data_IF_129509542949
#
_entry.id   IF_129509542949
#
_cell.length_a   1.000
_cell.length_b   1.000
_cell.length_c   1.000
_cell.angle_alpha   90.00
_cell.angle_beta   90.00
_cell.angle_gamma   90.00
#
_symmetry.space_group_name_H-M   'P 1'
#
loop_
_entity.id
_entity.type
_entity.pdbx_description
1 polymer ?
#
# COMPACT_ATOMS: atom_id res chain seq x y z
N UNK A 1 33.32 -1.58 -12.11
CA UNK A 1 31.99 -1.44 -12.06
C UNK A 1 31.30 -2.40 -10.47
N UNK A 2 31.28 -2.35 -9.47
CA UNK A 2 31.00 -2.68 -8.11
C UNK A 2 29.01 -3.01 -8.23
N UNK A 3 28.64 -3.98 -8.39
CA UNK A 3 27.32 -3.90 -8.67
C UNK A 3 26.84 -4.03 -7.42
N UNK A 4 26.39 -2.95 -6.78
CA UNK A 4 25.72 -2.85 -5.67
C UNK A 4 24.15 -3.16 -6.13
N UNK A 5 23.94 -4.48 -4.99
CA UNK A 5 22.71 -5.26 -5.72
C UNK A 5 21.48 -4.31 -4.86
N UNK A 6 20.83 -3.75 -5.66
CA UNK A 6 19.70 -2.83 -5.44
C UNK A 6 18.91 -3.90 -4.90
N UNK A 7 18.26 -4.14 -3.50
CA UNK A 7 17.38 -4.59 -2.61
C UNK A 7 15.92 -3.72 -2.94
N UNK A 8 15.20 -4.38 -3.91
CA UNK A 8 13.83 -3.30 -4.39
C UNK A 8 12.83 -3.89 -3.30
N UNK A 9 11.99 -3.30 -2.77
CA UNK A 9 11.16 -3.44 -1.69
C UNK A 9 11.07 -3.42 -0.27
N UNK A 10 12.25 -2.86 0.00
CA UNK A 10 12.53 -2.09 1.45
C UNK A 10 11.38 -1.02 2.23
N UNK A 11 11.14 -1.23 2.86
CA UNK A 11 10.08 -0.06 3.86
C UNK A 11 10.48 0.69 3.73
N UNK A 12 10.14 1.63 3.18
CA UNK A 12 10.54 3.43 3.13
C UNK A 12 10.77 3.94 4.92
N UNK A 13 11.52 4.79 4.74
CA UNK A 13 12.54 5.45 6.19
C UNK A 13 11.33 6.25 6.74
N UNK A 14 10.75 6.27 8.23
CA UNK A 14 10.14 7.18 8.91
C UNK A 14 9.11 6.16 9.95
N UNK A 15 8.20 6.62 10.55
CA UNK A 15 6.97 6.44 10.98
C UNK A 15 5.70 5.93 10.51
N UNK A 16 5.00 5.21 10.94
CA UNK A 16 3.75 4.69 10.42
C UNK A 16 3.99 3.96 8.55
N UNK A 17 5.13 3.54 8.45
CA UNK A 17 5.38 3.36 6.95
C UNK A 17 4.79 1.75 6.80
N UNK A 18 4.35 1.00 7.44
CA UNK A 18 3.26 -0.28 7.65
C UNK A 18 1.92 -0.30 8.73
N UNK A 19 1.15 -0.54 7.92
CA UNK A 19 -0.18 -0.95 8.92
C UNK A 19 -0.51 -2.00 8.98
N UNK A 20 -1.39 -2.84 9.74
CA UNK A 20 -1.99 -4.49 9.79
C UNK A 20 -3.25 -4.01 9.23
N UNK A 21 -3.93 -4.32 8.29
CA UNK A 21 -5.26 -4.62 8.43
C UNK A 21 -5.99 -6.17 8.26
N UNK A 22 -7.40 -6.23 8.42
CA UNK A 22 -7.78 -7.63 7.80
C UNK A 22 -9.06 -7.45 6.66
N UNK A 23 -9.42 -8.43 6.09
CA UNK A 23 -10.64 -8.53 5.28
C UNK A 23 -11.18 -9.99 5.37
N UNK A 24 -12.24 -9.78 6.31
CA UNK A 24 -12.86 -11.22 6.64
C UNK A 24 -12.20 -12.56 7.78
N UNK A 25 -11.72 -11.28 9.16
CA UNK A 25 -10.74 -11.69 9.51
C UNK A 25 -9.30 -12.49 9.39
N UNK A 26 -8.77 -12.49 8.53
CA UNK A 26 -8.07 -12.66 7.94
C UNK A 26 -7.21 -11.27 7.53
N UNK A 27 -5.84 -11.49 8.18
CA UNK A 27 -4.81 -10.22 8.56
C UNK A 27 -3.95 -10.06 7.30
N UNK A 28 -3.71 -8.92 6.92
CA UNK A 28 -2.41 -8.74 5.68
C UNK A 28 -1.74 -7.45 6.66
N UNK A 29 -0.87 -7.42 6.03
CA UNK A 29 0.39 -6.56 6.05
C UNK A 29 0.76 -5.30 5.14
N UNK A 30 -0.04 -4.08 5.11
CA UNK A 30 0.54 -3.01 4.18
C UNK A 30 1.98 -2.20 4.49
N UNK A 31 2.87 -1.99 3.41
CA UNK A 31 3.20 -1.08 3.87
C UNK A 31 4.16 -0.28 2.97
N UNK A 32 5.05 1.20 2.64
CA UNK A 32 4.92 1.60 1.56
C UNK A 32 6.69 1.10 0.81
N UNK A 33 7.17 0.98 -0.07
CA UNK A 33 8.56 1.00 -0.75
C UNK A 33 8.52 1.78 -2.46
N UNK A 34 9.27 2.62 -1.48
CA UNK A 34 9.65 3.83 -2.78
C UNK A 34 7.66 4.38 -3.07
N UNK A 35 7.54 4.66 -4.05
CA UNK A 35 5.91 4.86 -4.85
C UNK A 35 4.84 4.18 -4.34
N UNK A 36 4.96 2.70 -3.99
CA UNK A 36 4.71 1.43 -4.75
C UNK A 36 3.99 0.97 -3.04
N UNK A 37 2.78 0.53 -2.85
CA UNK A 37 2.41 0.07 -1.73
C UNK A 37 2.59 -1.89 -1.93
N UNK A 38 3.15 -2.38 -0.86
CA UNK A 38 3.07 -3.76 -0.86
C UNK A 38 2.18 -4.05 -0.23
N UNK A 39 1.53 -5.31 0.05
CA UNK A 39 0.45 -6.23 0.97
C UNK A 39 1.21 -7.41 1.22
N UNK A 40 0.80 -7.91 1.56
CA UNK A 40 1.47 -9.16 2.21
C UNK A 40 0.65 -10.00 3.03
N UNK A 41 0.34 -11.44 2.86
CA UNK A 41 -0.19 -11.84 3.94
C UNK A 41 0.27 -12.00 4.75
N UNK A 42 -0.43 -13.02 5.64
CA UNK A 42 -0.05 -13.38 7.26
C UNK A 42 1.34 -14.45 7.31
N UNK A 43 1.66 -15.22 6.27
CA UNK A 43 2.86 -15.41 6.37
C UNK A 43 4.01 -14.84 6.16
N UNK A 44 3.79 -13.35 5.59
CA UNK A 44 4.73 -12.53 4.81
C UNK A 44 5.10 -12.58 3.00
N UNK A 45 4.08 -13.85 3.02
CA UNK A 45 4.51 -13.39 1.38
C UNK A 45 3.93 -12.81 0.26
N UNK A 46 4.35 -12.11 -0.41
CA UNK A 46 4.08 -10.71 -1.34
C UNK A 46 2.93 -10.96 -2.21
N UNK A 47 1.86 -10.73 -1.93
CA UNK A 47 0.15 -10.96 -2.20
C UNK A 47 0.09 -10.03 -3.15
N UNK A 48 0.09 -8.84 -3.28
CA UNK A 48 -0.30 -7.31 -4.06
C UNK A 48 0.92 -6.42 -4.15
N UNK A 49 1.12 -5.68 -5.05
CA UNK A 49 1.57 -4.40 -5.01
C UNK A 49 0.61 -3.62 -5.89
N UNK A 50 0.38 -1.84 -5.14
CA UNK A 50 -0.68 -1.12 -5.87
C UNK A 50 1.03 -0.51 -6.19
N UNK A 51 0.62 -0.17 -7.17
CA UNK A 51 1.89 0.38 -8.17
C UNK A 51 1.49 2.27 -8.38
N UNK A 52 2.56 2.98 -7.47
CA UNK A 52 2.52 3.88 -7.50
C UNK A 52 2.62 4.96 -8.48
N UNK A 53 3.26 4.59 -9.89
CA UNK A 53 2.82 5.33 -11.19
C UNK A 53 1.74 5.93 -11.18
N UNK A 54 0.43 5.78 -10.96
CA UNK A 54 -0.80 6.53 -11.13
C UNK A 54 -0.57 7.74 -10.03
N UNK A 55 -0.03 7.68 -9.19
CA UNK A 55 0.20 8.55 -8.19
C UNK A 55 1.17 9.87 -7.86
N UNK A 56 1.81 9.74 -9.45
CA UNK A 56 3.14 10.93 -9.54
C UNK A 56 4.18 10.03 -9.54
N UNK A 57 4.28 9.07 -9.04
CA UNK A 57 5.79 8.52 -9.14
C UNK A 57 6.15 9.12 -7.06
N UNK A 58 5.21 9.61 -6.05
CA UNK A 58 5.41 10.13 -5.19
C UNK A 58 5.85 9.45 -4.02
N UNK A 59 6.49 9.17 -3.55
CA UNK A 59 6.73 8.57 -2.31
C UNK A 59 5.73 8.10 -1.16
N UNK A 60 5.34 6.99 -0.48
CA UNK A 60 4.62 6.70 -0.11
C UNK A 60 5.14 6.99 1.45
N UNK A 61 4.86 8.42 2.35
CA UNK A 61 5.04 8.48 3.18
C UNK A 61 4.81 8.08 4.51
N UNK A 62 3.38 7.46 4.46
CA UNK A 62 2.29 6.85 5.82
C UNK A 62 0.90 5.80 5.22
N UNK A 63 1.24 4.39 5.64
CA UNK A 63 0.14 3.49 5.54
C UNK A 63 -0.68 3.00 6.78
N UNK A 64 -1.92 3.61 6.75
CA UNK A 64 -2.82 3.32 7.61
C UNK A 64 -4.27 2.24 7.20
N UNK A 65 -4.04 1.05 7.69
CA UNK A 65 -5.24 -0.09 7.33
C UNK A 65 -6.41 -0.12 8.22
N UNK A 66 -7.61 -0.82 7.75
CA UNK A 66 -8.43 -0.98 8.60
C UNK A 66 -8.68 -2.31 8.50
N UNK A 67 -9.29 -2.48 10.34
CA UNK A 67 -9.39 -3.70 10.37
C UNK A 67 -11.15 -4.34 9.99
N UNK A 68 -11.75 -3.33 9.62
CA UNK A 68 -13.33 -3.85 9.19
C UNK A 68 -13.63 -4.25 7.99
N UNK A 69 -13.26 -3.40 6.74
CA UNK A 69 -13.03 -3.49 5.24
C UNK A 69 -12.18 -3.80 4.30
N UNK A 70 -10.90 -3.96 5.21
CA UNK A 70 -9.68 -4.26 4.76
C UNK A 70 -8.99 -2.94 3.54
N UNK A 71 -9.77 -1.48 4.34
CA UNK A 71 -9.29 -0.54 3.08
C UNK A 71 -7.95 -0.30 3.84
N UNK A 72 -7.05 0.44 2.78
CA UNK A 72 -5.75 1.09 2.89
C UNK A 72 -5.86 1.99 2.15
N UNK A 73 -5.14 3.40 3.57
CA UNK A 73 -5.18 4.67 3.68
C UNK A 73 -3.90 4.89 3.10
N UNK A 74 -3.28 5.84 1.97
CA UNK A 74 -1.94 5.76 1.60
C UNK A 74 -1.87 7.50 1.53
N UNK A 75 -0.49 8.16 2.11
CA UNK A 75 -0.19 9.45 1.65
C UNK A 75 0.81 9.38 0.57
N UNK A 76 0.66 10.47 -0.82
CA UNK A 76 1.50 11.10 -1.34
C UNK A 76 1.73 12.06 -1.29
N UNK A 77 2.67 12.58 -0.80
CA UNK A 77 3.09 14.04 -0.43
C UNK A 77 1.60 14.56 -0.24
N UNK A 78 1.02 15.69 -0.45
CA UNK A 78 -0.41 16.56 -0.11
C UNK A 78 -1.73 15.70 -0.29
N UNK A 79 -1.63 14.70 -0.58
CA UNK A 79 -2.84 13.46 -1.28
C UNK A 79 -2.86 12.55 -0.35
N UNK A 80 -4.19 12.34 0.18
CA UNK A 80 -4.03 11.03 0.56
C UNK A 80 -5.20 9.69 -0.33
N UNK A 81 -4.79 8.74 -0.69
CA UNK A 81 -5.57 7.81 -1.22
C UNK A 81 -6.00 6.48 -0.79
N UNK A 82 -7.67 6.27 -0.40
CA UNK A 82 -7.71 4.95 -0.22
C UNK A 82 -8.38 4.03 -1.19
N UNK A 83 -7.27 2.80 -1.04
CA UNK A 83 -7.67 1.79 -1.77
C UNK A 83 -8.40 0.31 -1.29
N UNK A 84 -9.85 0.42 -1.56
CA UNK A 84 -10.41 -0.71 -1.51
C UNK A 84 -9.90 -2.00 -2.08
N UNK A 85 -10.25 -3.57 -0.97
CA UNK A 85 -9.86 -4.40 -1.31
C UNK A 85 -11.07 -4.97 -2.32
N UNK A 86 -10.42 -5.78 -3.50
CA UNK A 86 -11.09 -6.16 -4.68
C UNK A 86 -11.81 -7.32 -4.14
N UNK A 87 -12.68 -7.67 -4.31
CA UNK A 87 -13.52 -8.59 -3.86
C UNK A 87 -13.43 -9.74 -5.09
N UNK A 88 -13.33 -11.16 -5.18
CA UNK A 88 -12.88 -11.98 -5.92
C UNK A 88 -13.22 -11.97 -7.18
N UNK A 89 -14.49 -10.90 -7.88
CA UNK A 89 -14.79 -10.84 -8.82
C UNK A 89 -14.86 -9.78 -9.68
N UNK A 90 -13.70 -8.59 -8.75
CA UNK A 90 -13.81 -7.16 -9.04
C UNK A 90 -12.69 -6.66 -9.76
N UNK A 91 -12.90 -7.46 -11.42
CA UNK A 91 -12.10 -6.73 -11.93
C UNK A 91 -12.69 -5.75 -12.75
N UNK A 92 -12.11 -4.05 -12.50
CA UNK A 92 -12.54 -2.70 -12.65
C UNK A 92 -13.22 -2.05 -11.97
N UNK A 93 -12.74 -1.69 -10.59
CA UNK A 93 -13.26 -0.26 -10.07
C UNK A 93 -12.06 0.91 -9.86
N UNK A 94 -12.25 1.88 -10.22
CA UNK A 94 -11.14 2.92 -10.06
C UNK A 94 -10.93 3.55 -9.04
N UNK A 95 -9.91 3.96 -8.87
CA UNK A 95 -9.20 4.39 -7.26
C UNK A 95 -10.25 5.80 -6.96
N UNK A 96 -11.14 5.91 -5.92
CA UNK A 96 -11.59 7.49 -5.88
C UNK A 96 -10.59 7.97 -5.09
N UNK A 97 -10.03 9.33 -5.50
CA UNK A 97 -9.16 9.98 -4.99
C UNK A 97 -10.48 11.07 -3.99
N UNK A 98 -10.56 10.83 -2.82
CA UNK A 98 -11.09 12.36 -1.88
C UNK A 98 -10.69 12.80 -0.55
N UNK A 99 -10.26 12.93 -0.14
CA UNK A 99 -10.13 14.54 0.59
C UNK A 99 -8.87 14.95 0.81
N UNK A 100 -9.10 16.38 0.38
CA UNK A 100 -8.18 17.66 1.10
C UNK A 100 -8.60 18.44 1.88
N UNK A 101 -7.92 18.04 3.16
CA UNK A 101 -7.99 19.03 4.15
C UNK A 101 -7.50 20.52 3.90
#
# INVERSE_FOLDING_TARGET
>A
MHLHQVLTGAVNPGDNCYSVGSVGDVPFTAYGSGCDIVILASDFECVQIIPGAKHGNIQVSCVECSNQHGRIAASYGNAVCIFEPLGINSHKRNCVSTKRY
#
